data_IF_201093095711
#
_entry.id   IF_201093095711
#
_cell.length_a   1.000
_cell.length_b   1.000
_cell.length_c   1.000
_cell.angle_alpha   90.00
_cell.angle_beta   90.00
_cell.angle_gamma   90.00
#
_symmetry.space_group_name_H-M   'P 1'
#
loop_
_entity.id
_entity.type
_entity.pdbx_description
1 polymer ?
#
# COMPACT_ATOMS: atom_id res chain seq x y z
N UNK A 1 -28.20 59.81 -19.41
CA UNK A 1 -28.35 58.54 -20.83
C UNK A 1 -27.43 58.16 -20.78
N UNK A 2 -26.80 56.82 -20.55
CA UNK A 2 -25.92 55.71 -21.00
C UNK A 2 -26.27 54.35 -19.73
N UNK A 3 -27.10 53.40 -20.57
CA UNK A 3 -27.34 51.85 -19.74
C UNK A 3 -26.43 51.52 -20.22
N UNK A 4 -26.17 50.23 -19.57
CA UNK A 4 -25.25 49.08 -20.06
C UNK A 4 -23.92 48.84 -19.00
N UNK A 5 -24.15 48.14 -18.37
CA UNK A 5 -23.16 46.70 -18.60
C UNK A 5 -23.86 45.87 -17.51
N UNK A 6 -24.29 44.38 -18.42
CA UNK A 6 -24.68 43.45 -18.61
C UNK A 6 -23.43 42.92 -17.95
N UNK A 7 -23.12 42.63 -16.05
CA UNK A 7 -22.46 41.63 -15.68
C UNK A 7 -23.19 40.05 -15.87
N UNK A 8 -22.36 39.65 -16.88
CA UNK A 8 -22.41 38.26 -17.31
C UNK A 8 -22.24 37.69 -16.08
N UNK A 9 -22.60 37.00 -15.36
CA UNK A 9 -22.42 35.55 -14.58
C UNK A 9 -21.68 34.63 -14.88
N UNK A 10 -20.38 34.62 -15.60
CA UNK A 10 -19.00 33.46 -15.63
C UNK A 10 -19.56 32.80 -14.63
N UNK A 11 -19.31 31.23 -14.69
CA UNK A 11 -18.86 30.59 -13.74
C UNK A 11 -17.71 30.25 -13.99
N UNK A 12 -16.87 31.05 -13.12
CA UNK A 12 -15.21 30.84 -13.12
C UNK A 12 -15.13 29.65 -11.99
N UNK A 13 -15.65 28.43 -12.30
CA UNK A 13 -15.40 27.20 -11.15
C UNK A 13 -15.00 26.38 -12.07
N UNK A 14 -13.90 26.60 -13.58
CA UNK A 14 -13.23 25.65 -13.71
C UNK A 14 -11.72 25.86 -14.15
N UNK A 15 -11.48 26.50 -12.79
CA UNK A 15 -9.77 26.61 -12.52
C UNK A 15 -9.37 25.89 -10.69
N UNK A 16 -9.93 24.39 -11.18
CA UNK A 16 -9.25 23.78 -9.93
C UNK A 16 -9.05 22.61 -10.69
N UNK A 17 -8.97 22.56 -12.25
CA UNK A 17 -8.10 21.24 -12.46
C UNK A 17 -6.27 20.95 -12.71
N UNK A 18 -5.97 22.31 -12.05
CA UNK A 18 -4.66 22.26 -11.84
C UNK A 18 -3.67 22.08 -11.50
N UNK A 19 -4.38 21.22 -10.04
CA UNK A 19 -3.24 19.92 -9.58
C UNK A 19 -4.12 18.64 -9.78
N UNK A 20 -3.26 17.81 -10.84
CA UNK A 20 -4.25 16.82 -11.42
C UNK A 20 -4.86 15.78 -10.73
N UNK A 21 -6.17 15.59 -11.07
CA UNK A 21 -7.06 14.81 -9.63
C UNK A 21 -6.43 13.61 -10.30
N UNK A 22 -5.99 12.70 -9.63
CA UNK A 22 -5.37 10.87 -10.08
C UNK A 22 -6.82 10.61 -10.35
N UNK A 23 -6.53 9.78 -11.68
CA UNK A 23 -7.02 8.94 -12.36
C UNK A 23 -7.79 8.08 -11.22
N UNK A 24 -9.14 7.74 -11.88
CA UNK A 24 -9.98 6.52 -10.78
C UNK A 24 -9.05 5.09 -11.18
N UNK A 25 -8.17 4.78 -12.05
CA UNK A 25 -7.10 3.84 -12.06
C UNK A 25 -5.84 4.05 -11.16
N UNK A 26 -5.51 5.42 -11.05
CA UNK A 26 -4.17 5.48 -10.31
C UNK A 26 -4.73 5.37 -8.71
N UNK A 27 -6.01 6.12 -8.24
CA UNK A 27 -6.66 5.62 -6.84
C UNK A 27 -6.15 3.98 -6.71
N UNK A 28 -6.72 3.04 -7.77
CA UNK A 28 -7.04 2.00 -7.51
C UNK A 28 -5.90 1.42 -7.26
N UNK A 29 -4.51 2.04 -8.17
CA UNK A 29 -2.92 1.60 -7.92
C UNK A 29 -2.86 1.34 -6.19
N UNK A 30 -2.92 2.53 -5.95
CA UNK A 30 -2.78 3.31 -4.74
C UNK A 30 -3.42 2.47 -3.66
N UNK A 31 -4.33 2.27 -4.22
CA UNK A 31 -5.23 1.20 -2.98
C UNK A 31 -4.53 0.06 -3.24
N UNK A 32 -4.33 -1.01 -3.75
CA UNK A 32 -3.36 -1.95 -3.88
C UNK A 32 -1.68 -1.93 -3.34
N UNK A 33 -1.04 -0.74 -3.72
CA UNK A 33 -0.14 -0.57 -2.43
C UNK A 33 -0.50 -0.60 -1.02
N UNK A 34 -1.36 0.20 -0.35
CA UNK A 34 -1.44 0.10 0.69
C UNK A 34 -2.29 -1.60 1.05
N UNK A 35 -2.75 -1.79 0.33
CA UNK A 35 -3.05 -3.60 0.94
C UNK A 35 -1.83 -4.45 0.49
N UNK A 36 -0.65 -4.30 -0.08
CA UNK A 36 0.61 -4.64 -0.28
C UNK A 36 1.52 -4.61 0.72
N UNK A 37 1.62 -3.43 1.44
CA UNK A 37 2.50 -2.99 2.61
C UNK A 37 1.47 -3.52 3.43
N UNK A 38 0.03 -3.48 4.01
CA UNK A 38 -0.70 -4.30 5.30
C UNK A 38 -0.56 -6.13 5.14
N UNK A 39 0.08 -6.49 3.86
CA UNK A 39 0.33 -7.99 4.20
C UNK A 39 1.43 -8.27 4.46
N UNK A 40 2.40 -7.17 3.98
CA UNK A 40 4.00 -7.34 3.84
C UNK A 40 3.84 -7.26 5.89
N UNK A 41 3.56 -5.86 6.19
CA UNK A 41 3.70 -5.92 7.84
C UNK A 41 2.62 -6.81 8.56
N UNK A 42 2.04 -7.84 7.74
CA UNK A 42 1.28 -8.99 8.76
C UNK A 42 2.19 -10.03 8.61
N UNK A 43 3.30 -10.45 7.77
CA UNK A 43 3.86 -11.21 7.57
C UNK A 43 4.96 -11.11 8.15
N UNK A 44 6.02 -9.72 8.24
CA UNK A 44 7.11 -8.75 9.10
C UNK A 44 6.57 -9.25 10.82
N UNK A 45 5.03 -8.93 11.49
CA UNK A 45 5.27 -8.97 12.75
C UNK A 45 5.05 -10.26 12.79
N UNK A 46 4.50 -11.65 12.13
CA UNK A 46 4.28 -13.08 12.36
C UNK A 46 5.86 -13.82 12.68
N UNK A 47 6.78 -13.31 11.76
CA UNK A 47 7.78 -14.10 11.73
C UNK A 47 8.77 -13.34 13.08
N UNK A 48 8.48 -12.17 12.90
CA UNK A 48 9.45 -11.51 14.72
C UNK A 48 8.77 -11.97 15.68
N UNK A 49 7.56 -12.58 15.60
CA UNK A 49 6.77 -13.41 16.77
C UNK A 49 7.41 -14.74 17.10
N UNK A 50 7.75 -16.01 15.79
CA UNK A 50 8.43 -16.30 15.77
C UNK A 50 10.06 -16.05 16.14
N UNK A 51 10.76 -15.43 15.78
CA UNK A 51 12.11 -15.33 15.80
C UNK A 51 12.37 -15.00 17.33
N UNK A 52 11.08 -14.17 18.33
CA UNK A 52 11.36 -13.92 19.61
C UNK A 52 11.02 -15.22 20.66
N UNK A 53 10.24 -15.76 19.60
CA UNK A 53 10.25 -17.30 20.53
C UNK A 53 10.99 -18.30 20.00
N UNK A 54 11.95 -17.94 19.13
CA UNK A 54 13.38 -18.88 18.74
C UNK A 54 14.47 -18.65 19.78
N UNK A 55 14.72 -17.26 20.29
CA UNK A 55 15.64 -16.79 21.16
C UNK A 55 15.02 -16.94 22.13
N UNK A 56 13.91 -17.45 22.80
CA UNK A 56 13.82 -18.42 23.97
C UNK A 56 14.32 -19.67 24.07
N UNK A 57 14.07 -20.34 23.12
CA UNK A 57 14.44 -21.89 22.65
C UNK A 57 15.09 -22.34 23.56
N UNK A 58 14.79 -23.31 24.06
CA UNK A 58 15.78 -24.13 24.77
C UNK A 58 16.74 -25.11 24.02
N UNK A 59 16.68 -24.99 23.04
CA UNK A 59 17.51 -26.48 22.08
C UNK A 59 17.69 -26.05 20.80
N UNK A 60 18.97 -25.81 20.54
CA UNK A 60 19.29 -25.34 19.34
C UNK A 60 18.26 -26.31 17.91
N UNK A 61 17.70 -27.60 18.05
CA UNK A 61 17.21 -28.13 17.38
C UNK A 61 15.51 -27.05 17.23
N UNK A 62 15.34 -26.51 18.30
CA UNK A 62 13.96 -25.67 18.49
C UNK A 62 14.04 -24.82 17.71
N UNK A 63 14.95 -23.46 18.33
CA UNK A 63 15.63 -22.28 17.60
C UNK A 63 15.46 -22.56 15.92
N UNK A 64 16.48 -23.39 15.18
CA UNK A 64 16.47 -23.73 13.94
C UNK A 64 14.73 -24.33 13.21
N UNK A 65 13.72 -24.63 14.18
CA UNK A 65 12.34 -24.83 13.92
C UNK A 65 11.57 -23.51 13.47
N UNK A 66 12.08 -22.94 14.37
CA UNK A 66 11.28 -21.92 14.37
C UNK A 66 11.77 -20.93 13.14
N UNK A 67 13.18 -20.28 13.25
CA UNK A 67 14.00 -19.35 12.55
C UNK A 67 13.32 -20.02 11.26
N UNK A 68 13.17 -21.27 10.90
CA UNK A 68 12.75 -21.51 9.75
C UNK A 68 11.79 -21.62 9.53
N UNK A 69 10.90 -21.11 10.41
CA UNK A 69 9.44 -20.75 10.05
C UNK A 69 8.93 -19.61 9.55
N UNK A 70 9.50 -18.93 10.80
CA UNK A 70 10.11 -17.53 10.54
C UNK A 70 9.84 -17.07 9.02
N UNK A 71 11.05 -17.22 8.77
CA UNK A 71 11.82 -17.22 7.15
C UNK A 71 10.22 -17.26 6.40
N UNK A 72 9.81 -18.71 6.46
CA UNK A 72 8.23 -19.38 5.44
C UNK A 72 7.27 -18.08 5.42
N UNK A 73 7.58 -17.53 6.76
CA UNK A 73 6.00 -16.61 6.96
C UNK A 73 6.47 -15.18 6.60
N UNK A 74 7.56 -14.90 6.66
CA UNK A 74 8.10 -13.87 5.80
C UNK A 74 7.85 -13.70 4.31
N UNK A 75 8.57 -14.62 3.62
CA UNK A 75 8.50 -15.40 2.30
C UNK A 75 7.15 -15.18 1.48
N UNK A 76 6.26 -15.25 2.45
CA UNK A 76 4.98 -15.77 2.02
C UNK A 76 4.43 -13.68 2.09
N UNK A 77 4.70 -13.30 2.67
CA UNK A 77 3.94 -12.17 2.97
C UNK A 77 4.83 -11.69 1.83
N UNK A 78 6.00 -11.19 1.52
CA UNK A 78 6.95 -10.58 0.42
C UNK A 78 5.85 -11.41 -0.58
N UNK A 79 5.63 -12.62 -0.93
CA UNK A 79 5.55 -13.32 -2.08
C UNK A 79 4.27 -12.21 -2.77
N UNK A 80 3.03 -12.68 -1.86
CA UNK A 80 2.01 -11.46 -1.79
C UNK A 80 1.67 -10.22 -1.69
N UNK A 81 2.69 -9.62 -1.34
CA UNK A 81 2.98 -7.94 -1.19
C UNK A 81 3.08 -7.55 -2.88
N UNK A 82 4.30 -8.50 -2.89
CA UNK A 82 5.08 -8.28 -4.71
C UNK A 82 3.69 -8.39 -5.63
N UNK A 83 3.00 -9.37 -5.37
CA UNK A 83 1.67 -9.56 -6.80
C UNK A 83 0.56 -8.33 -6.29
N UNK A 84 0.57 -7.75 -5.82
CA UNK A 84 -0.37 -6.84 -5.22
C UNK A 84 0.36 -5.37 -6.19
N UNK A 85 1.68 -5.57 -5.53
CA UNK A 85 2.46 -4.18 -6.27
C UNK A 85 2.36 -4.43 -7.98
N UNK A 86 2.90 -5.52 -8.14
CA UNK A 86 3.22 -5.71 -9.96
C UNK A 86 1.59 -5.62 -10.43
N UNK A 87 0.62 -5.72 -9.47
CA UNK A 87 -1.05 -5.27 -9.89
C UNK A 87 -1.02 -3.85 -10.04
N UNK A 88 -0.22 -3.35 -9.22
CA UNK A 88 -0.44 -1.22 -8.52
C UNK A 88 0.33 -1.11 -10.17
N UNK A 89 1.59 -1.05 -10.04
CA UNK A 89 2.19 -1.06 -11.66
C UNK A 89 1.83 -1.34 -12.79
N UNK A 90 1.37 -2.18 -12.80
CA UNK A 90 -0.09 -2.16 -14.08
C UNK A 90 -1.13 -1.20 -14.09
N UNK A 91 -1.14 0.00 -13.46
CA UNK A 91 -2.37 1.21 -13.12
C UNK A 91 -1.55 2.38 -13.02
N UNK A 92 -0.50 2.49 -12.69
CA UNK A 92 0.24 4.14 -12.87
C UNK A 92 0.31 4.30 -14.29
#
# INVERSE_FOLDING_TARGET
>A
MKKFVMLTTLPALAMLGACGQDSAVEETGDALEERADAVEDLGDERAEQLEQMADEATTDAREDELNARAERVDDIGDERADALNEAADEME
#
